data_IF_463604689109
#
_entry.id   IF_463604689109
#
_cell.length_a   1.000
_cell.length_b   1.000
_cell.length_c   1.000
_cell.angle_alpha   90.00
_cell.angle_beta   90.00
_cell.angle_gamma   90.00
#
_symmetry.space_group_name_H-M   'P 1'
#
loop_
_entity.id
_entity.type
_entity.pdbx_description
1 polymer ?
#
# COMPACT_ATOMS: atom_id res chain seq x y z
N UNK A 1 -18.25 -21.90 18.20
CA UNK A 1 -17.19 -23.11 17.62
C UNK A 1 -17.43 -23.09 16.47
N UNK A 2 -18.59 -22.92 15.48
CA UNK A 2 -18.82 -22.49 13.82
C UNK A 2 -17.95 -22.01 13.28
N UNK A 3 -18.08 -20.42 14.13
CA UNK A 3 -17.42 -19.16 13.54
C UNK A 3 -15.98 -19.52 12.98
N UNK A 4 -15.11 -20.20 14.57
CA UNK A 4 -14.12 -20.64 14.73
C UNK A 4 -13.34 -21.14 13.62
N UNK A 5 -13.98 -22.35 13.43
CA UNK A 5 -13.89 -22.67 11.57
C UNK A 5 -13.41 -22.12 10.52
N UNK A 6 -14.60 -21.07 10.45
CA UNK A 6 -14.25 -20.40 8.90
C UNK A 6 -13.18 -18.99 9.00
N UNK A 7 -12.73 -19.00 10.37
CA UNK A 7 -11.98 -18.00 10.56
C UNK A 7 -10.70 -17.56 8.94
N UNK A 8 -9.75 -18.74 8.70
CA UNK A 8 -8.95 -18.55 7.88
C UNK A 8 -9.35 -18.42 6.27
N UNK A 9 -10.97 -18.35 6.43
CA UNK A 9 -11.22 -17.78 4.67
C UNK A 9 -11.92 -16.38 5.19
N UNK A 10 -12.39 -16.06 6.69
CA UNK A 10 -13.22 -14.68 6.50
C UNK A 10 -12.08 -13.66 7.26
N UNK A 11 -10.94 -13.73 7.74
CA UNK A 11 -10.38 -12.36 7.85
C UNK A 11 -9.55 -12.05 6.74
N UNK A 12 -8.95 -13.32 5.96
CA UNK A 12 -8.06 -12.46 4.53
C UNK A 12 -9.07 -11.62 4.00
N UNK A 13 -10.30 -12.47 3.72
CA UNK A 13 -11.48 -11.80 3.33
C UNK A 13 -11.99 -10.06 3.41
N UNK A 14 -11.78 -10.37 4.87
CA UNK A 14 -12.35 -8.91 5.14
C UNK A 14 -11.41 -7.97 5.04
N UNK A 15 -9.46 -8.45 5.19
CA UNK A 15 -8.81 -7.52 4.54
C UNK A 15 -8.53 -7.52 3.15
N UNK A 16 -9.08 -7.96 2.56
CA UNK A 16 -9.14 -8.01 1.11
C UNK A 16 -10.16 -7.32 0.69
N UNK A 17 -11.44 -6.69 1.06
CA UNK A 17 -12.71 -5.81 1.38
C UNK A 17 -11.76 -4.47 1.61
N UNK A 18 -11.31 -4.25 2.08
CA UNK A 18 -10.99 -3.22 2.81
C UNK A 18 -9.17 -2.71 2.02
N UNK A 19 -8.72 -3.20 1.27
CA UNK A 19 -8.08 -3.30 0.34
C UNK A 19 -8.39 -2.95 -1.29
N UNK A 20 -9.23 -3.29 -1.48
CA UNK A 20 -10.46 -3.07 -2.51
C UNK A 20 -11.33 -1.60 -2.53
N UNK A 21 -11.42 -1.49 -1.11
CA UNK A 21 -12.17 0.08 -0.94
C UNK A 21 -11.40 1.14 -1.18
N UNK A 22 -10.45 0.97 -0.56
CA UNK A 22 -9.00 1.78 -0.65
C UNK A 22 -8.38 1.94 -1.63
N UNK A 23 -8.51 1.03 -2.50
CA UNK A 23 -7.45 1.25 -4.09
C UNK A 23 -8.95 1.94 -4.73
N UNK A 24 -10.07 1.56 -4.68
CA UNK A 24 -11.43 1.99 -5.45
C UNK A 24 -11.74 3.97 -5.20
N UNK A 25 -10.87 4.29 -3.67
CA UNK A 25 -10.61 5.58 -2.96
C UNK A 25 -9.75 6.27 -4.02
N UNK A 26 -8.33 5.23 -3.99
CA UNK A 26 -7.07 5.99 -4.43
C UNK A 26 -7.55 6.23 -6.05
N UNK A 27 -8.53 5.50 -6.66
CA UNK A 27 -8.58 5.62 -8.22
C UNK A 27 -9.48 6.52 -8.08
N UNK A 28 -10.56 7.64 -7.36
CA UNK A 28 -11.31 8.02 -7.58
C UNK A 28 -13.25 7.62 -8.44
N UNK A 29 -12.89 6.16 -7.98
CA UNK A 29 -13.81 5.32 -8.22
C UNK A 29 -15.59 5.65 -7.44
N UNK A 30 -15.05 5.08 -5.95
CA UNK A 30 -15.95 5.36 -4.86
C UNK A 30 -15.56 6.22 -3.89
N UNK A 31 -16.02 6.85 -3.29
CA UNK A 31 -15.54 7.33 -1.98
C UNK A 31 -16.11 6.89 -0.86
N UNK A 32 -15.77 6.90 0.38
CA UNK A 32 -16.98 6.52 1.93
C UNK A 32 -17.14 7.56 1.86
N UNK A 33 -17.65 8.84 1.34
CA UNK A 33 -17.55 10.37 1.85
C UNK A 33 -19.14 10.10 1.71
N UNK A 34 -20.15 10.34 2.08
CA UNK A 34 -21.87 10.30 1.76
C UNK A 34 -22.12 11.34 2.52
N UNK A 35 -22.63 12.73 1.40
CA UNK A 35 -23.18 13.89 1.93
C UNK A 35 -24.67 13.63 1.89
N UNK A 36 -25.24 13.11 2.89
CA UNK A 36 -26.98 13.03 2.83
C UNK A 36 -27.56 14.52 3.79
N UNK A 37 -28.77 14.61 2.97
CA UNK A 37 -29.46 16.27 3.36
C UNK A 37 -30.92 15.81 4.53
N UNK A 38 -29.89 16.12 5.72
CA UNK A 38 -30.35 15.96 6.81
C UNK A 38 -31.88 16.55 6.84
N UNK A 39 -33.33 15.43 7.49
CA UNK A 39 -34.50 15.45 7.44
C UNK A 39 -35.15 16.57 8.00
N UNK A 40 -34.24 17.08 9.28
CA UNK A 40 -34.44 17.80 10.55
C UNK A 40 -33.78 19.36 9.88
N UNK A 41 -33.40 19.30 9.42
CA UNK A 41 -32.80 20.85 9.11
C UNK A 41 -31.72 20.86 7.42
N UNK A 42 -32.29 21.92 6.74
CA UNK A 42 -30.98 22.19 5.03
C UNK A 42 -29.53 21.73 5.80
N UNK A 43 -29.10 21.16 6.60
CA UNK A 43 -27.35 21.21 6.97
C UNK A 43 -27.20 20.33 6.18
N UNK A 44 -26.11 19.76 5.23
CA UNK A 44 -25.53 18.71 4.77
C UNK A 44 -24.91 18.16 6.04
N UNK A 45 -25.45 16.98 6.31
CA UNK A 45 -24.47 16.30 7.52
C UNK A 45 -23.73 15.14 6.49
N UNK A 46 -22.48 15.55 6.18
CA UNK A 46 -21.03 14.87 5.73
C UNK A 46 -21.20 13.26 6.66
N UNK A 47 -21.62 12.06 6.53
CA UNK A 47 -21.74 11.08 7.32
C UNK A 47 -20.70 9.91 7.00
N UNK A 48 -19.61 9.79 7.48
CA UNK A 48 -18.37 8.69 7.27
C UNK A 48 -18.12 7.83 7.59
N UNK A 49 -18.67 6.74 6.59
CA UNK A 49 -18.77 4.87 7.06
C UNK A 49 -18.18 4.32 6.47
N UNK A 50 -16.91 4.28 6.16
CA UNK A 50 -16.29 3.41 5.19
C UNK A 50 -16.24 1.59 5.41
N UNK A 51 -16.98 1.73 6.85
CA UNK A 51 -17.39 0.35 7.61
C UNK A 51 -18.49 -0.59 6.52
N UNK A 52 -19.21 0.62 6.09
CA UNK A 52 -20.90 -0.09 5.02
C UNK A 52 -20.16 0.03 3.88
N UNK A 53 -19.87 0.58 2.95
CA UNK A 53 -18.84 0.04 1.51
C UNK A 53 -17.91 -1.26 1.47
N UNK A 54 -17.14 -1.12 2.90
CA UNK A 54 -16.50 -2.09 3.07
C UNK A 54 -17.16 -3.89 3.34
N UNK A 55 -18.02 -3.75 4.04
CA UNK A 55 -18.89 -4.44 4.19
C UNK A 55 -19.84 -5.41 2.66
N UNK A 56 -20.41 -4.60 1.77
CA UNK A 56 -21.09 -4.82 0.97
C UNK A 56 -19.60 -5.77 -0.05
N UNK A 57 -18.41 -4.84 -0.54
CA UNK A 57 -17.44 -5.60 -0.80
C UNK A 57 -17.28 -6.87 -0.26
N UNK A 58 -17.39 -7.04 1.06
CA UNK A 58 -17.30 -8.34 1.34
C UNK A 58 -17.93 -9.51 1.51
N UNK A 59 -19.37 -9.35 1.28
CA UNK A 59 -20.64 -9.77 1.20
C UNK A 59 -20.53 -10.07 -0.54
N UNK A 60 -20.00 -9.82 -1.58
CA UNK A 60 -19.39 -9.76 -2.82
C UNK A 60 -18.01 -10.47 -3.15
N UNK A 61 -17.29 -10.42 -2.14
CA UNK A 61 -16.27 -11.56 -1.87
C UNK A 61 -16.50 -12.53 -0.90
N UNK A 62 -17.66 -12.70 -0.18
CA UNK A 62 -18.05 -14.18 0.29
C UNK A 62 -18.86 -14.71 -0.46
N UNK A 63 -19.32 -14.12 -1.57
CA UNK A 63 -20.42 -14.71 -2.51
C UNK A 63 -19.26 -15.33 -3.84
N UNK A 64 -17.94 -14.91 -4.01
CA UNK A 64 -17.41 -14.55 -4.68
C UNK A 64 -16.41 -16.69 -4.29
N UNK A 65 -16.00 -16.27 -3.19
CA UNK A 65 -15.22 -17.38 -2.68
C UNK A 65 -16.36 -18.52 -2.62
N UNK A 66 -17.67 -18.73 -2.01
CA UNK A 66 -18.48 -19.62 -2.73
C UNK A 66 -18.26 -20.16 -4.41
N UNK A 67 -18.46 -19.37 -5.31
CA UNK A 67 -18.34 -19.92 -6.49
C UNK A 67 -17.26 -20.63 -6.85
N UNK A 68 -15.72 -20.08 -6.37
CA UNK A 68 -14.83 -20.67 -6.38
C UNK A 68 -14.82 -21.98 -5.94
N UNK A 69 -15.24 -21.89 -4.38
CA UNK A 69 -15.74 -23.72 -4.20
C UNK A 69 -16.11 -24.45 -5.21
N UNK A 70 -17.23 -23.65 -6.02
CA UNK A 70 -17.60 -25.06 -6.37
C UNK A 70 -17.02 -25.30 -7.59
N UNK A 71 -16.28 -24.26 -8.47
CA UNK A 71 -15.61 -24.34 -9.36
C UNK A 71 -14.35 -25.52 -9.24
N UNK A 72 -13.59 -25.22 -8.02
CA UNK A 72 -12.31 -26.21 -7.56
C UNK A 72 -13.06 -27.66 -7.44
N UNK A 73 -14.00 -27.80 -6.81
CA UNK A 73 -14.94 -29.20 -6.83
C UNK A 73 -15.11 -29.40 -7.96
N UNK A 74 -15.80 -28.96 -8.88
CA UNK A 74 -15.85 -29.68 -10.28
C UNK A 74 -14.61 -29.49 -11.25
N UNK A 75 -13.26 -28.79 -10.98
CA UNK A 75 -11.80 -29.03 -11.47
C UNK A 75 -12.02 -30.69 -11.18
N UNK A 76 -11.88 -30.83 -9.70
CA UNK A 76 -11.43 -31.91 -8.39
C UNK A 76 -12.09 -33.32 -9.34
N UNK A 77 -13.37 -33.07 -9.99
CA UNK A 77 -14.29 -33.95 -10.70
C UNK A 77 -13.81 -33.94 -11.87
N UNK A 78 -12.92 -33.63 -12.81
CA UNK A 78 -13.10 -33.39 -14.44
C UNK A 78 -11.52 -34.33 -14.30
N UNK A 79 -10.67 -33.43 -12.94
CA UNK A 79 -9.08 -34.44 -13.01
C UNK A 79 -9.35 -36.04 -12.38
N UNK A 80 -9.89 -36.17 -11.18
CA UNK A 80 -9.79 -37.70 -10.97
C UNK A 80 -11.34 -37.79 -10.74
N UNK A 81 -12.64 -37.52 -11.08
CA UNK A 81 -13.69 -37.50 -10.61
C UNK A 81 -13.88 -37.80 -9.09
N UNK A 82 -14.42 -39.03 -8.34
CA UNK A 82 -14.67 -38.95 -7.15
C UNK A 82 -13.30 -38.86 -5.77
N UNK A 83 -12.32 -39.55 -6.54
CA UNK A 83 -10.96 -39.20 -5.81
C UNK A 83 -10.54 -37.84 -6.00
N UNK A 84 -10.98 -37.25 -7.08
CA UNK A 84 -10.16 -35.57 -7.38
C UNK A 84 -11.23 -34.83 -6.33
N UNK A 85 -12.88 -35.11 -6.35
CA UNK A 85 -13.50 -34.48 -5.39
C UNK A 85 -12.76 -34.26 -3.70
N UNK A 86 -12.93 -35.29 -3.69
CA UNK A 86 -12.16 -36.00 -2.24
C UNK A 86 -10.74 -35.26 -1.62
N UNK A 87 -9.88 -34.98 -2.56
CA UNK A 87 -8.65 -34.34 -2.29
C UNK A 87 -8.64 -32.69 -2.45
N UNK A 88 -9.35 -32.50 -3.38
CA UNK A 88 -10.04 -31.10 -3.75
C UNK A 88 -10.44 -30.60 -2.20
N UNK A 89 -11.21 -31.30 -1.67
CA UNK A 89 -12.25 -31.27 -0.53
C UNK A 89 -11.62 -31.14 0.72
N UNK A 90 -10.34 -32.09 1.12
CA UNK A 90 -9.36 -32.05 1.95
C UNK A 90 -8.42 -30.82 2.07
N UNK A 91 -8.02 -30.61 0.74
CA UNK A 91 -7.44 -29.76 0.57
C UNK A 91 -7.83 -28.01 0.68
N UNK A 92 -9.27 -27.82 0.40
CA UNK A 92 -9.80 -26.47 1.20
C UNK A 92 -10.68 -26.61 2.57
N UNK A 93 -10.76 -28.16 3.00
CA UNK A 93 -11.03 -27.85 4.76
C UNK A 93 -9.65 -27.59 5.50
N UNK A 94 -8.37 -27.84 5.25
CA UNK A 94 -7.70 -28.16 5.28
C UNK A 94 -6.69 -27.20 6.21
N UNK A 95 -6.71 -25.62 5.68
CA UNK A 95 -6.75 -24.16 6.76
C UNK A 95 -7.59 -24.38 7.94
N UNK A 96 -8.84 -24.80 7.50
CA UNK A 96 -9.95 -24.62 8.86
C UNK A 96 -9.57 -25.52 9.84
N UNK A 97 -9.42 -27.20 9.91
CA UNK A 97 -9.01 -28.34 10.17
C UNK A 97 -7.29 -27.51 11.03
N UNK A 98 -6.74 -26.76 10.86
CA UNK A 98 -5.49 -26.77 10.93
C UNK A 98 -6.08 -24.89 12.27
N UNK A 99 -7.10 -24.31 12.17
CA UNK A 99 -7.18 -23.35 12.61
C UNK A 99 -7.91 -23.87 14.25
N UNK A 100 -8.76 -25.27 13.89
CA UNK A 100 -9.30 -26.06 14.98
C UNK A 100 -8.00 -26.24 15.85
N UNK A 101 -7.20 -26.73 15.86
CA UNK A 101 -5.88 -27.63 16.18
C UNK A 101 -5.01 -25.86 16.94
N UNK A 102 -5.35 -24.88 16.51
CA UNK A 102 -4.73 -23.75 16.94
C UNK A 102 -3.40 -23.96 16.08
N UNK A 103 -2.76 -24.18 15.45
CA UNK A 103 -1.71 -24.62 14.38
C UNK A 103 -1.96 -23.74 13.13
N UNK A 104 -2.86 -22.84 12.96
CA UNK A 104 -3.09 -21.78 11.73
C UNK A 104 -2.57 -20.66 12.39
N UNK A 105 -1.89 -19.90 11.42
CA UNK A 105 -1.11 -18.75 11.80
C UNK A 105 -2.71 -17.30 11.76
N UNK A 106 -3.00 -16.66 12.61
CA UNK A 106 -4.14 -15.38 12.46
C UNK A 106 -3.35 -14.67 11.80
N UNK A 107 -3.85 -14.60 10.09
CA UNK A 107 -3.02 -13.68 9.25
C UNK A 107 -4.17 -12.42 9.21
N UNK A 108 -4.37 -12.00 9.76
CA UNK A 108 -5.07 -9.90 9.70
C UNK A 108 -4.07 -9.35 8.83
N UNK A 109 -5.19 -9.30 7.42
CA UNK A 109 -5.02 -8.71 6.70
C UNK A 109 -5.53 -7.56 5.93
N UNK A 110 -5.97 -6.89 7.52
CA UNK A 110 -6.65 -5.41 7.50
C UNK A 110 -5.36 -4.82 7.34
N UNK A 111 -5.21 -3.15 7.11
CA UNK A 111 -4.28 -2.55 6.78
C UNK A 111 -5.25 -1.63 8.42
N UNK A 112 -3.36 -1.66 9.09
CA UNK A 112 -3.32 -0.54 10.44
C UNK A 112 -3.80 0.76 10.43
N UNK A 113 -3.39 1.15 9.06
CA UNK A 113 -3.88 2.64 8.74
C UNK A 113 -4.68 2.71 7.20
N UNK A 114 -5.99 3.24 7.27
CA UNK A 114 -6.30 3.63 6.01
C UNK A 114 -6.68 5.28 5.85
N UNK A 115 -5.90 5.55 4.26
CA UNK A 115 -6.02 6.76 4.18
C UNK A 115 -6.63 7.13 3.43
N UNK A 116 -7.94 8.72 3.86
CA UNK A 116 -8.97 8.64 3.33
C UNK A 116 -8.35 9.92 2.49
N UNK A 117 -8.91 10.03 1.44
CA UNK A 117 -8.80 10.42 0.33
C UNK A 117 -7.14 10.85 -0.23
N UNK A 118 -6.68 9.80 -0.49
CA UNK A 118 -5.37 9.19 -0.38
C UNK A 118 -5.27 9.28 -2.09
N UNK A 119 -5.59 9.81 -3.03
CA UNK A 119 -5.30 9.83 -4.49
C UNK A 119 -3.64 9.26 -4.54
N UNK A 120 -4.08 8.10 -5.50
CA UNK A 120 -3.00 7.24 -5.45
C UNK A 120 -1.60 6.16 -4.03
N UNK A 121 -2.73 6.14 -3.46
CA UNK A 121 -2.37 5.60 -2.25
C UNK A 121 -3.57 3.77 -2.63
N UNK A 122 -2.51 3.03 -2.60
CA UNK A 122 -3.67 1.50 -2.99
C UNK A 122 -3.76 0.54 -1.90
N UNK A 123 -4.16 0.11 -2.06
CA UNK A 123 -4.24 -1.33 -0.33
C UNK A 123 -2.44 -2.09 -0.54
N UNK A 124 -2.55 -2.42 0.84
CA UNK A 124 -1.51 -3.23 1.60
C UNK A 124 -1.25 -4.36 0.24
N UNK A 125 -0.04 -4.80 0.46
CA UNK A 125 0.56 -5.83 -0.51
C UNK A 125 0.09 -6.86 -0.03
N UNK A 126 -0.16 -7.79 1.40
CA UNK A 126 -0.26 -8.66 2.03
C UNK A 126 -2.04 -8.63 2.08
N UNK A 127 -2.95 -7.54 1.64
CA UNK A 127 -4.01 -7.56 1.89
C UNK A 127 -4.50 -7.98 0.71
N UNK A 128 -3.92 -7.83 -0.42
CA UNK A 128 -4.18 -7.95 -2.05
C UNK A 128 -3.98 -9.68 -2.14
N UNK A 129 -2.80 -9.98 -1.35
CA UNK A 129 -2.98 -11.40 -1.43
C UNK A 129 -3.77 -12.50 -1.65
N UNK A 130 -4.70 -12.43 -0.56
CA UNK A 130 -5.98 -13.46 -0.70
C UNK A 130 -6.57 -12.72 -2.42
N UNK A 131 -6.58 -11.71 -2.49
CA UNK A 131 -7.07 -11.49 -4.11
C UNK A 131 -6.59 -12.55 -5.37
N UNK A 132 -5.51 -12.15 -5.35
CA UNK A 132 -4.64 -12.66 -6.25
C UNK A 132 -4.37 -14.25 -6.01
N UNK A 133 -4.69 -14.68 -4.72
CA UNK A 133 -4.76 -16.43 -4.91
C UNK A 133 -6.03 -16.85 -5.28
N UNK A 134 -7.21 -16.09 -4.62
CA UNK A 134 -8.50 -16.22 -5.46
C UNK A 134 -8.66 -16.06 -6.88
N UNK A 135 -7.72 -15.16 -7.68
CA UNK A 135 -8.12 -14.75 -8.92
C UNK A 135 -7.19 -15.80 -9.95
N UNK A 136 -6.34 -16.45 -9.38
CA UNK A 136 -5.00 -17.33 -9.96
C UNK A 136 -6.10 -18.68 -9.70
N UNK A 137 -6.88 -18.68 -8.69
CA UNK A 137 -7.74 -20.17 -8.61
C UNK A 137 -8.78 -20.33 -9.22
N UNK A 138 -9.44 -19.27 -9.59
CA UNK A 138 -10.60 -18.80 -10.51
C UNK A 138 -10.01 -19.10 -11.76
N UNK A 139 -9.18 -18.10 -12.19
CA UNK A 139 -8.24 -18.87 -13.76
C UNK A 139 -8.18 -19.94 -14.20
N UNK A 140 -7.48 -21.15 -13.45
CA UNK A 140 -6.65 -22.29 -13.81
C UNK A 140 -8.36 -23.26 -13.36
N UNK A 141 -9.28 -23.02 -12.69
CA UNK A 141 -10.44 -23.48 -12.66
C UNK A 141 -10.99 -23.56 -13.89
N UNK A 142 -11.06 -22.62 -14.23
CA UNK A 142 -11.95 -22.31 -15.29
C UNK A 142 -11.48 -22.55 -16.74
N UNK A 143 -9.64 -22.36 -16.87
CA UNK A 143 -9.28 -22.98 -17.95
C UNK A 143 -9.38 -24.63 -18.21
N UNK A 144 -9.40 -25.17 -16.78
CA UNK A 144 -9.44 -26.59 -16.90
C UNK A 144 -11.19 -27.15 -17.44
N UNK A 145 -11.92 -26.16 -16.76
CA UNK A 145 -13.58 -26.46 -17.32
C UNK A 145 -14.01 -26.14 -18.45
N UNK A 146 -13.15 -24.94 -19.38
CA UNK A 146 -13.43 -24.58 -20.62
C UNK A 146 -12.96 -26.06 -21.15
N UNK A 147 -11.62 -26.13 -21.28
CA UNK A 147 -10.95 -27.41 -21.70
C UNK A 147 -11.66 -28.34 -22.11
N UNK A 148 -12.27 -28.85 -21.09
CA UNK A 148 -12.93 -30.28 -20.73
C UNK A 148 -14.57 -29.95 -21.46
N UNK A 149 -15.20 -28.73 -21.38
CA UNK A 149 -16.43 -28.40 -22.14
C UNK A 149 -15.80 -28.78 -24.01
N UNK A 150 -15.00 -27.89 -24.42
CA UNK A 150 -14.87 -27.39 -25.37
C UNK A 150 -13.56 -28.41 -26.20
N UNK A 151 -13.10 -29.33 -26.76
CA UNK A 151 -12.52 -30.62 -26.77
C UNK A 151 -11.32 -29.94 -27.45
N UNK A 152 -10.73 -29.70 -26.47
CA UNK A 152 -9.84 -28.65 -27.08
C UNK A 152 -8.39 -29.11 -27.90
N UNK A 153 -8.15 -28.54 -28.99
CA UNK A 153 -7.36 -29.85 -29.45
C UNK A 153 -5.68 -29.27 -29.24
N UNK A 154 -5.00 -29.53 -30.07
CA UNK A 154 -3.19 -29.40 -29.42
C UNK A 154 -2.88 -28.02 -29.30
N UNK A 155 -3.62 -27.04 -30.64
CA UNK A 155 -3.60 -25.62 -31.14
C UNK A 155 -3.56 -25.15 -29.45
N UNK A 156 -4.77 -25.49 -29.11
CA UNK A 156 -5.17 -24.26 -27.83
C UNK A 156 -3.74 -24.39 -26.83
N UNK A 157 -3.43 -25.50 -26.32
CA UNK A 157 -2.02 -25.68 -25.62
C UNK A 157 -0.98 -24.51 -25.94
N UNK A 158 -0.54 -24.73 -27.51
CA UNK A 158 0.24 -23.68 -27.71
C UNK A 158 0.18 -22.23 -27.92
N UNK A 159 -1.10 -22.09 -28.05
CA UNK A 159 -2.06 -20.58 -28.21
C UNK A 159 -1.38 -20.07 -26.39
N UNK A 160 -1.77 -20.70 -25.64
CA UNK A 160 -2.03 -20.56 -24.08
C UNK A 160 -0.58 -20.24 -23.57
N UNK A 161 0.41 -21.68 -24.18
CA UNK A 161 1.71 -21.12 -23.84
C UNK A 161 2.35 -20.28 -23.99
N UNK A 162 1.94 -19.45 -25.46
CA UNK A 162 2.04 -17.87 -25.64
C UNK A 162 1.68 -16.65 -24.87
N UNK A 163 0.61 -16.81 -24.66
CA UNK A 163 0.03 -16.14 -23.43
C UNK A 163 0.47 -15.83 -22.46
N UNK A 164 0.74 -17.28 -21.86
CA UNK A 164 1.38 -17.35 -20.33
C UNK A 164 2.65 -16.84 -20.39
N UNK A 165 3.94 -17.27 -21.16
CA UNK A 165 5.08 -16.28 -21.68
C UNK A 165 4.80 -15.29 -21.41
N UNK A 166 3.80 -14.59 -22.14
CA UNK A 166 4.02 -12.99 -22.50
C UNK A 166 3.61 -12.08 -21.09
N UNK A 167 2.32 -13.06 -20.26
CA UNK A 167 2.13 -12.63 -19.12
C UNK A 167 3.29 -12.31 -18.16
N UNK A 168 4.14 -13.48 -18.06
CA UNK A 168 5.21 -13.77 -17.55
C UNK A 168 6.27 -12.85 -17.73
N UNK A 169 6.55 -12.48 -18.86
CA UNK A 169 7.80 -11.42 -19.70
C UNK A 169 7.19 -10.10 -19.21
N UNK A 170 5.82 -10.04 -19.06
CA UNK A 170 4.95 -8.62 -18.14
C UNK A 170 5.51 -8.30 -16.63
N UNK A 171 5.19 -9.54 -16.28
CA UNK A 171 5.39 -9.21 -14.71
C UNK A 171 6.75 -9.08 -14.58
N UNK A 172 7.80 -9.95 -15.51
CA UNK A 172 9.05 -9.69 -14.62
C UNK A 172 9.58 -8.17 -15.42
N UNK A 173 8.84 -7.47 -16.26
CA UNK A 173 9.22 -6.11 -16.74
C UNK A 173 8.53 -5.00 -15.83
N UNK A 174 7.20 -5.47 -15.21
CA UNK A 174 6.62 -4.39 -14.08
C UNK A 174 7.50 -4.56 -12.85
N UNK A 175 8.17 -6.09 -12.17
CA UNK A 175 8.91 -6.31 -11.27
C UNK A 175 9.88 -5.35 -11.18
N UNK A 176 10.80 -5.49 -12.14
CA UNK A 176 12.01 -4.55 -12.35
C UNK A 176 11.25 -3.04 -12.60
N UNK A 177 10.77 -2.76 -12.79
CA UNK A 177 10.25 -1.21 -13.03
C UNK A 177 10.03 -0.72 -11.28
N UNK A 178 8.87 -1.38 -10.58
CA UNK A 178 8.88 -1.49 -9.59
C UNK A 178 10.30 -1.49 -8.25
N UNK A 179 11.04 -2.57 -8.63
CA UNK A 179 12.24 -2.28 -7.56
C UNK A 179 12.63 -1.12 -8.13
N UNK A 180 13.31 -0.51 -9.24
CA UNK A 180 13.86 0.43 -9.21
C UNK A 180 13.12 1.98 -8.84
N UNK A 181 12.01 1.71 -8.89
CA UNK A 181 10.92 2.77 -8.02
C UNK A 181 11.37 2.59 -6.82
N UNK A 182 10.98 1.69 -6.03
CA UNK A 182 11.09 1.89 -4.83
C UNK A 182 12.44 1.90 -4.36
N UNK A 183 13.52 1.54 -4.99
CA UNK A 183 14.82 1.90 -4.48
C UNK A 183 14.86 3.81 -4.56
N UNK A 184 14.69 3.83 -5.49
CA UNK A 184 14.81 5.79 -5.74
C UNK A 184 14.12 6.34 -4.64
N UNK A 185 12.85 5.56 -4.45
CA UNK A 185 11.96 5.90 -2.95
C UNK A 185 12.83 6.22 -1.54
N UNK A 186 13.14 4.77 -1.38
CA UNK A 186 14.11 4.61 -0.54
C UNK A 186 15.51 5.55 -0.20
N UNK A 187 16.28 5.86 -1.57
CA UNK A 187 17.59 6.82 -1.61
C UNK A 187 16.92 7.92 -1.16
N UNK A 188 16.01 8.63 -1.49
CA UNK A 188 14.77 9.77 -1.21
C UNK A 188 15.14 9.92 0.30
N UNK A 189 14.38 8.93 0.71
CA UNK A 189 14.25 8.73 2.43
C UNK A 189 15.69 8.80 3.15
N UNK A 190 16.19 8.28 2.89
CA UNK A 190 18.06 8.56 3.47
C UNK A 190 18.49 9.86 3.40
N UNK A 191 18.39 10.26 2.17
CA UNK A 191 19.15 11.38 1.81
C UNK A 191 17.90 12.51 2.74
N UNK A 192 17.06 12.52 2.68
CA UNK A 192 16.18 13.17 3.64
C UNK A 192 16.68 13.23 4.83
N UNK A 193 16.60 11.95 5.86
CA UNK A 193 16.75 11.65 7.10
C UNK A 193 18.16 12.18 7.87
N UNK A 194 19.40 11.55 6.23
CA UNK A 194 20.59 12.45 6.30
C UNK A 194 20.84 14.20 6.55
N UNK A 195 20.07 14.46 6.14
CA UNK A 195 20.00 15.62 6.06
C UNK A 195 19.64 16.76 7.15
N UNK A 196 18.46 15.90 7.90
CA UNK A 196 18.03 16.07 8.49
C UNK A 196 18.95 16.26 10.34
N UNK A 197 19.48 15.04 9.79
CA UNK A 197 20.61 15.15 10.92
C UNK A 197 21.53 15.82 10.84
N UNK A 198 21.99 16.22 9.58
CA UNK A 198 22.88 17.16 9.50
C UNK A 198 22.59 18.92 10.02
N UNK A 199 21.17 18.82 9.54
CA UNK A 199 20.73 20.10 10.05
C UNK A 199 20.25 20.16 11.49
N UNK A 200 20.13 19.43 12.16
CA UNK A 200 19.87 19.77 13.55
C UNK A 200 21.12 19.42 14.11
N UNK A 201 22.40 18.82 13.91
CA UNK A 201 23.65 18.98 14.22
C UNK A 201 24.29 20.58 14.31
N UNK A 202 24.40 21.00 13.36
CA UNK A 202 24.81 22.52 12.65
C UNK A 202 23.56 22.96 13.31
N UNK A 203 22.60 23.43 13.96
CA UNK A 203 21.70 23.91 14.40
C UNK A 203 21.95 23.67 16.15
N UNK A 204 22.26 22.63 16.50
CA UNK A 204 23.10 22.54 18.04
C UNK A 204 24.58 23.36 17.85
N UNK A 205 25.32 23.24 17.16
CA UNK A 205 26.73 23.88 16.48
C UNK A 205 26.47 25.83 16.98
N UNK A 206 25.50 25.81 16.11
CA UNK A 206 25.11 27.17 15.69
C UNK A 206 24.18 27.45 17.09
N UNK A 207 23.59 27.18 17.59
CA UNK A 207 23.07 28.02 19.40
C UNK A 207 24.04 28.30 20.31
N UNK A 208 24.92 26.94 20.05
CA UNK A 208 25.79 27.02 21.03
C UNK A 208 26.66 28.29 20.75
N UNK A 209 27.04 28.48 19.63
CA UNK A 209 27.90 29.68 19.47
C UNK A 209 27.28 30.69 19.25
N UNK A 210 25.86 31.10 19.08
CA UNK A 210 25.24 32.02 19.52
C UNK A 210 25.33 32.00 20.87
N UNK A 211 24.79 31.31 21.90
CA UNK A 211 25.07 30.89 23.54
C UNK A 211 26.54 31.64 23.99
N UNK A 212 27.24 31.37 23.10
CA UNK A 212 28.97 32.06 23.46
C UNK A 212 28.75 33.33 23.06
N UNK A 213 28.05 33.68 21.85
CA UNK A 213 28.17 35.41 21.70
C UNK A 213 27.38 36.27 22.94
N UNK A 214 26.31 35.96 23.22
CA UNK A 214 25.47 36.74 24.40
C UNK A 214 26.29 36.66 25.77
N UNK A 215 26.61 35.50 25.67
CA UNK A 215 27.80 35.16 27.17
C UNK A 215 29.00 36.61 27.42
N UNK A 216 29.55 36.59 26.55
CA UNK A 216 30.24 37.52 25.86
C UNK A 216 29.86 38.67 25.50
N UNK A 217 28.66 39.25 25.34
CA UNK A 217 28.42 40.67 24.73
C UNK A 217 28.95 41.20 23.89
N UNK A 218 28.98 40.28 22.42
CA UNK A 218 29.58 40.24 21.79
C UNK A 218 28.62 40.21 20.24
N UNK A 219 27.26 40.44 20.36
CA UNK A 219 26.43 40.49 19.34
C UNK A 219 26.54 41.04 18.23
N UNK A 220 27.31 42.33 18.11
CA UNK A 220 27.74 43.18 16.87
C UNK A 220 28.58 42.46 15.76
N UNK A 221 29.39 41.07 16.41
CA UNK A 221 29.87 40.86 15.29
C UNK A 221 29.73 40.00 14.04
N UNK A 222 29.90 40.07 12.95
CA UNK A 222 29.43 39.32 11.70
C UNK A 222 29.22 37.99 11.54
N UNK A 223 30.17 37.00 12.45
CA UNK A 223 29.82 35.70 12.94
C UNK A 223 28.63 35.56 13.59
N UNK A 224 28.35 36.11 14.90
CA UNK A 224 27.10 35.83 15.41
C UNK A 224 25.51 36.15 15.11
N UNK A 225 25.65 37.00 14.11
CA UNK A 225 25.12 37.55 13.03
C UNK A 225 24.48 36.88 12.11
N UNK A 226 25.70 35.55 11.61
CA UNK A 226 25.61 35.03 10.48
C UNK A 226 25.11 33.61 11.25
N UNK A 227 25.48 33.25 12.45
CA UNK A 227 24.93 32.25 13.55
C UNK A 227 23.83 31.96 14.23
N UNK A 228 23.07 33.48 14.26
CA UNK A 228 21.83 33.16 14.06
C UNK A 228 20.87 32.95 12.78
N UNK A 229 21.39 33.63 11.85
CA UNK A 229 20.49 33.28 10.69
C UNK A 229 20.38 32.06 9.93
N UNK A 230 21.81 31.43 10.10
CA UNK A 230 21.41 30.15 9.68
C UNK A 230 21.40 29.57 10.45
N UNK A 231 20.74 29.23 11.87
CA UNK A 231 20.09 28.62 12.75
C UNK A 231 18.34 28.82 12.44
N UNK A 232 18.17 29.87 11.66
CA UNK A 232 16.81 29.92 11.40
C UNK A 232 16.13 28.98 9.95
N UNK A 233 17.16 29.49 9.17
CA UNK A 233 17.13 27.94 7.55
C UNK A 233 17.38 26.48 8.19
N UNK A 234 18.23 26.32 9.11
CA UNK A 234 18.37 24.59 9.29
C UNK A 234 17.11 24.18 10.30
N UNK A 235 16.48 25.25 10.57
CA UNK A 235 15.19 25.07 11.25
C UNK A 235 13.78 24.85 10.13
N UNK A 236 13.98 26.24 9.48
CA UNK A 236 13.33 25.59 8.32
C UNK A 236 13.39 24.16 7.42
N UNK A 237 14.21 23.95 7.24
CA UNK A 237 14.73 22.50 6.69
C UNK A 237 14.51 21.65 7.34
N UNK A 238 14.23 21.46 8.74
CA UNK A 238 14.02 20.38 9.44
C UNK A 238 12.78 20.22 9.69
N UNK A 239 11.94 21.20 9.34
CA UNK A 239 10.37 21.03 9.67
C UNK A 239 9.73 20.18 7.69
N UNK A 240 10.45 20.57 6.51
CA UNK A 240 9.69 20.62 5.57
C UNK A 240 9.45 18.69 5.58
N UNK A 241 8.36 18.64 4.91
CA UNK A 241 8.05 17.09 4.48
C UNK A 241 8.56 16.45 3.43
N UNK A 242 8.80 15.01 3.70
CA UNK A 242 10.00 14.69 2.54
C UNK A 242 9.61 14.65 1.14
N UNK A 243 8.18 14.99 0.85
CA UNK A 243 7.41 15.05 -0.20
C UNK A 243 8.24 16.85 -1.02
N UNK A 244 8.40 17.29 0.06
CA UNK A 244 8.79 18.86 -0.41
C UNK A 244 10.33 18.87 -0.25
N UNK A 245 11.27 18.29 0.42
CA UNK A 245 12.45 18.43 0.63
C UNK A 245 13.09 18.12 -1.15
N UNK A 246 13.04 17.40 -1.71
CA UNK A 246 13.60 17.13 -3.11
C UNK A 246 13.46 18.27 -3.86
N UNK A 247 12.19 19.67 -3.61
CA UNK A 247 11.92 20.59 -4.27
C UNK A 247 13.00 21.96 -3.66
N UNK A 248 12.60 21.62 -1.94
CA UNK A 248 13.07 23.07 -1.27
C UNK A 248 14.16 22.61 -0.49
N UNK A 249 14.76 21.33 -0.61
CA UNK A 249 15.70 21.16 0.60
C UNK A 249 17.11 21.87 0.09
N UNK A 250 18.36 21.95 1.07
CA UNK A 250 19.18 22.64 -0.02
C UNK A 250 19.84 21.60 -1.19
N UNK A 251 20.50 22.37 -1.72
CA UNK A 251 20.78 21.40 -3.19
C UNK A 251 22.50 20.86 -3.18
N UNK A 252 23.19 22.07 -2.49
CA UNK A 252 24.36 22.18 -2.23
C UNK A 252 24.81 22.73 -0.65
N UNK A 253 26.01 22.29 -0.34
CA UNK A 253 26.17 23.09 1.30
C UNK A 253 26.46 24.30 0.76
N UNK A 254 26.55 25.31 -0.16
CA UNK A 254 26.75 26.46 -0.39
C UNK A 254 25.62 27.61 0.02
N UNK A 255 24.37 27.03 -0.64
CA UNK A 255 22.93 27.49 0.28
C UNK A 255 22.91 27.74 1.60
N UNK A 256 23.48 26.71 2.40
CA UNK A 256 23.55 26.72 3.92
C UNK A 256 23.85 28.14 4.23
N UNK A 257 25.23 28.13 4.05
CA UNK A 257 26.00 29.15 4.72
C UNK A 257 26.20 30.90 3.50
N UNK A 258 25.37 31.09 2.49
CA UNK A 258 24.99 31.93 2.03
C UNK A 258 24.13 33.11 2.48
N UNK A 259 24.86 34.00 2.63
CA UNK A 259 24.08 35.51 3.56
C UNK A 259 22.24 35.26 3.43
N UNK A 260 21.52 36.09 3.58
CA UNK A 260 20.01 35.63 3.95
C UNK A 260 19.43 36.66 2.28
N UNK A 261 20.15 37.38 1.56
CA UNK A 261 19.76 37.77 0.59
C UNK A 261 19.96 37.17 -1.09
N UNK A 262 20.56 36.18 -1.22
CA UNK A 262 20.51 35.33 -2.19
C UNK A 262 20.07 34.28 -2.30
N UNK A 263 18.56 34.30 -2.26
CA UNK A 263 17.70 32.98 -2.32
C UNK A 263 18.25 32.93 -3.90
N UNK A 264 18.76 31.79 -4.10
CA UNK A 264 18.62 31.07 -5.67
C UNK A 264 17.98 31.21 -6.39
N UNK A 265 17.26 31.78 -7.74
CA UNK A 265 16.50 32.21 -8.79
C UNK A 265 15.86 30.44 -9.21
N UNK A 266 16.15 29.78 -9.00
CA UNK A 266 16.04 28.68 -9.66
C UNK A 266 15.35 28.21 -8.70
N UNK A 267 14.30 28.37 -7.85
CA UNK A 267 13.46 27.68 -6.80
C UNK A 267 12.21 28.19 -7.00
N UNK A 268 11.56 29.75 -7.55
CA UNK A 268 10.28 29.77 -7.70
C UNK A 268 9.87 29.38 -9.35
#
# INVERSE_FOLDING_TARGET
MHITFLIPYLLPLYGAAWNIQQSLEGLGVSSSYDADIGTSSYALVASWSPGVHVTEIFYLLLFAILCVFICVLWTGYILARKTGVLVALAVVLLPCILNMVGLWPLVSSAPDTFVIDGTGVLGSGSGMLPLVCMGATTGWCLLLIYVDLFSSGPRFWSAYDHVWYMAGLLAGVIFVADSQVSEHARSLQESSQNSRQASTYLRGQAAAYEKWCEDRRHTTLISCQWASAAQQKLLDYSWQAPALYWRFGPTTSAEIYAPPDEISPSKL
#
